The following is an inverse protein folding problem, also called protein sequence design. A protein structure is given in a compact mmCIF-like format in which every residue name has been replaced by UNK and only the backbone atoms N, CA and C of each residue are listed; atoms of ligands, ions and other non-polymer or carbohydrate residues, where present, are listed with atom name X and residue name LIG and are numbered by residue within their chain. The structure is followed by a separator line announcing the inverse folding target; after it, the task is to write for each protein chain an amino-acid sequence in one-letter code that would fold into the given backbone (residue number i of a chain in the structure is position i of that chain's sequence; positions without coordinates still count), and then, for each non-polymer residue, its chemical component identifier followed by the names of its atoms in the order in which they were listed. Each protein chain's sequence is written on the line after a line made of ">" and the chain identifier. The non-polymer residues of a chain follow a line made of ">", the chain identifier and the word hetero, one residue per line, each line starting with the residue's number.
data_IF_992763369009
#
_entry.id   IF_992763369009
#
_cell.length_a   1.000
_cell.length_b   1.000
_cell.length_c   1.000
_cell.angle_alpha   90.00
_cell.angle_beta   90.00
_cell.angle_gamma   90.00
#
_symmetry.space_group_name_H-M   'P 1'
#
loop_
_entity.id
_entity.type
_entity.pdbx_description
1 polymer ?
#
# COMPACT_ATOMS: atom_id res chain seq x y z
N UNK A 1 -1.64 -18.93 12.55
CA UNK A 1 -0.84 -17.73 13.11
C UNK A 1 -1.93 -17.11 13.72
N UNK A 2 -1.26 -15.99 14.31
CA UNK A 2 -2.43 -14.68 15.06
C UNK A 2 -1.85 -13.60 13.85
N UNK A 3 -2.97 -13.31 13.07
CA UNK A 3 -2.86 -11.44 12.35
C UNK A 3 -2.30 -10.94 13.56
N UNK A 4 -1.33 -9.67 12.72
CA UNK A 4 -0.83 -8.93 13.43
C UNK A 4 -1.77 -7.85 13.02
N UNK A 5 -1.73 -6.95 11.89
CA UNK A 5 -3.26 -6.80 11.29
C UNK A 5 -4.89 -7.33 10.95
N UNK A 6 -5.56 -6.85 11.11
CA UNK A 6 -7.19 -7.38 10.96
C UNK A 6 -7.51 -6.08 10.55
N UNK A 7 -8.21 -6.04 9.16
CA UNK A 7 -9.04 -4.61 8.59
C UNK A 7 -10.58 -5.54 8.63
N UNK A 8 -11.88 -5.01 8.96
CA UNK A 8 -12.57 -5.57 8.91
C UNK A 8 -13.96 -4.25 8.12
N UNK A 9 -14.50 -4.34 7.33
CA UNK A 9 -15.73 -3.31 6.40
C UNK A 9 -15.23 -2.05 6.66
N UNK A 10 -14.33 -1.63 6.27
CA UNK A 10 -13.16 -0.41 6.44
C UNK A 10 -14.03 0.25 5.01
N UNK A 11 -14.52 1.47 5.63
CA UNK A 11 -15.30 2.34 5.06
C UNK A 11 -14.70 3.85 5.24
N UNK A 12 -14.50 4.93 4.34
CA UNK A 12 -13.88 5.60 4.41
C UNK A 12 -14.32 6.98 3.38
N UNK A 13 -15.35 7.55 4.33
CA UNK A 13 -16.02 8.98 3.13
C UNK A 13 -15.21 10.34 3.39
N UNK A 14 -15.76 11.37 2.38
CA UNK A 14 -15.47 12.66 2.09
C UNK A 14 -16.64 13.33 2.10
N UNK A 15 -17.26 14.34 2.64
CA UNK A 15 -18.07 14.96 2.61
C UNK A 15 -17.81 16.11 2.31
N UNK A 16 -17.94 16.47 0.93
CA UNK A 16 -17.68 17.48 -0.42
C UNK A 16 -19.22 17.92 -0.68
N UNK A 17 -19.03 19.15 -1.02
CA UNK A 17 -20.12 20.02 -1.43
C UNK A 17 -20.94 19.28 -2.77
N UNK A 18 -20.01 18.18 -3.59
CA UNK A 18 -20.57 17.29 -4.97
C UNK A 18 -21.68 16.50 -3.96
N UNK A 19 -21.36 16.27 -2.82
CA UNK A 19 -22.29 15.11 -1.93
C UNK A 19 -21.14 14.33 -1.26
N UNK A 20 -21.44 12.83 -1.09
CA UNK A 20 -20.39 12.09 -0.35
C UNK A 20 -19.76 11.13 -1.36
N UNK A 21 -18.06 11.03 -1.17
CA UNK A 21 -17.38 10.28 -1.65
C UNK A 21 -16.66 9.19 -1.05
N UNK A 22 -17.44 8.04 -0.93
CA UNK A 22 -16.81 6.88 -0.63
C UNK A 22 -15.53 6.03 -1.54
N UNK A 23 -14.07 7.08 -0.84
CA UNK A 23 -13.18 6.99 -1.20
C UNK A 23 -12.69 5.06 -0.99
N UNK A 24 -12.98 4.61 0.77
CA UNK A 24 -12.77 2.95 0.82
C UNK A 24 -14.10 2.58 0.97
N UNK A 25 -14.44 1.84 0.34
CA UNK A 25 -16.39 0.77 1.06
C UNK A 25 -16.28 -0.33 1.02
N UNK A 26 -16.28 -0.83 2.31
CA UNK A 26 -16.42 -2.70 2.86
C UNK A 26 -14.76 -2.85 2.45
N UNK A 27 -13.49 -2.38 2.78
CA UNK A 27 -12.04 -3.27 2.56
C UNK A 27 -12.31 -4.59 3.30
N UNK A 28 -11.84 -5.55 3.31
CA UNK A 28 -11.53 -6.41 4.45
C UNK A 28 -9.91 -6.89 3.71
N UNK A 29 -9.16 -7.05 4.92
CA UNK A 29 -8.31 -8.04 4.56
C UNK A 29 -7.29 -8.05 6.29
N UNK A 30 -6.55 -9.26 6.16
CA UNK A 30 -5.51 -9.05 7.22
C UNK A 30 -4.03 -9.51 7.07
N UNK A 31 -2.97 -8.84 7.72
CA UNK A 31 -1.42 -9.31 7.76
C UNK A 31 -1.30 -10.04 8.80
N UNK A 32 -0.46 -10.77 8.90
CA UNK A 32 0.11 -12.32 9.50
C UNK A 32 1.30 -11.21 10.20
N UNK A 33 1.75 -11.86 11.64
CA UNK A 33 2.89 -11.25 11.76
C UNK A 33 4.35 -11.53 10.93
N UNK A 34 5.02 -10.49 10.47
CA UNK A 34 6.47 -10.61 9.43
C UNK A 34 5.56 -11.12 8.08
N UNK A 35 4.47 -11.01 8.16
CA UNK A 35 3.30 -11.07 6.57
C UNK A 35 4.01 -9.80 5.43
N UNK A 36 3.36 -9.87 4.24
CA UNK A 36 3.81 -9.01 3.03
C UNK A 36 2.26 -8.77 2.40
N UNK A 37 1.55 -7.54 2.45
CA UNK A 37 0.34 -7.76 1.82
C UNK A 37 0.88 -6.82 0.96
N UNK A 38 0.45 -6.86 -0.68
CA UNK A 38 0.52 -5.65 -1.74
C UNK A 38 -1.05 -5.02 -1.94
N UNK A 39 -1.46 -3.85 -1.73
CA UNK A 39 -2.44 -3.22 -2.36
C UNK A 39 -2.12 -2.54 -3.66
N UNK A 40 -2.74 -3.28 -4.91
CA UNK A 40 -2.55 -2.71 -6.28
C UNK A 40 -3.93 -1.97 -6.78
N UNK A 41 -3.39 -1.33 -8.21
CA UNK A 41 -4.73 -0.71 -8.46
C UNK A 41 -4.69 0.69 -9.16
N UNK A 42 -5.13 1.17 -10.20
CA UNK A 42 -5.38 2.11 -10.53
C UNK A 42 -4.76 3.79 -9.94
N UNK A 43 -4.49 4.77 -10.15
CA UNK A 43 -4.71 6.01 -8.94
C UNK A 43 -5.80 6.63 -8.98
N UNK A 44 -6.77 6.82 -7.79
CA UNK A 44 -7.89 7.07 -6.99
C UNK A 44 -8.50 6.15 -6.94
N UNK A 45 -7.94 4.05 -6.83
CA UNK A 45 -8.67 3.41 -6.32
C UNK A 45 -8.94 3.04 -5.04
N UNK A 46 -8.42 4.34 -4.25
CA UNK A 46 -8.76 4.03 -2.57
C UNK A 46 -7.49 3.33 -1.45
N UNK A 47 -5.95 3.52 -2.46
CA UNK A 47 -5.24 2.45 -1.58
C UNK A 47 -4.26 3.50 -0.31
N UNK A 48 -3.90 4.70 -0.64
CA UNK A 48 -3.63 5.77 0.03
C UNK A 48 -4.45 6.23 1.13
N UNK A 49 -5.78 6.42 1.26
CA UNK A 49 -6.81 6.37 1.99
C UNK A 49 -6.88 5.25 2.67
N UNK A 50 -6.76 3.85 2.52
CA UNK A 50 -6.60 2.92 3.19
C UNK A 50 -5.66 2.81 4.02
N UNK A 51 -4.71 3.04 3.87
CA UNK A 51 -3.43 3.46 4.49
C UNK A 51 -3.73 4.35 5.81
N UNK A 52 -3.96 5.58 5.14
CA UNK A 52 -4.28 6.97 6.13
C UNK A 52 -5.24 6.48 7.38
N UNK A 53 -6.55 5.57 7.05
CA UNK A 53 -7.48 5.23 7.29
C UNK A 53 -7.24 4.29 8.81
N UNK A 54 -5.89 3.62 8.37
CA UNK A 54 -5.32 2.70 9.19
C UNK A 54 -4.85 3.23 10.07
N UNK A 55 -3.92 4.26 10.03
CA UNK A 55 -3.23 5.47 11.19
C UNK A 55 -3.81 6.79 11.53
N UNK A 56 -5.11 6.63 10.79
CA UNK A 56 -6.20 7.60 11.53
C UNK A 56 -5.75 8.99 10.93
N UNK A 57 -4.91 8.69 10.20
CA UNK A 57 -4.90 10.06 9.25
C UNK A 57 -5.49 11.08 8.05
N UNK A 58 -6.24 10.50 8.02
CA UNK A 58 -7.28 11.10 7.02
C UNK A 58 -7.86 12.69 7.64
N UNK A 59 -7.53 13.12 6.36
CA UNK A 59 -8.07 14.74 6.53
C UNK A 59 -9.14 15.07 6.72
N UNK A 60 -9.79 15.99 7.65
CA UNK A 60 -11.23 16.85 7.39
C UNK A 60 -11.56 17.23 5.48
N UNK A 61 -12.69 17.03 5.00
CA UNK A 61 -13.27 16.33 5.36
C UNK A 61 -13.49 15.00 5.13
N UNK A 62 -12.75 13.97 5.35
CA UNK A 62 -12.95 12.61 5.35
C UNK A 62 -13.05 12.24 6.81
N UNK A 63 -13.47 11.06 6.91
CA UNK A 63 -13.95 10.10 8.11
C UNK A 63 -13.14 8.98 7.81
N UNK A 64 -13.62 7.97 9.15
CA UNK A 64 -13.64 6.46 8.77
C UNK A 64 -14.89 6.59 9.62
N UNK A 65 -15.79 5.35 8.82
CA UNK A 65 -17.07 5.36 9.48
C UNK A 65 -17.19 4.39 10.56
N UNK A 66 -18.02 4.46 11.61
CA UNK A 66 -18.05 3.81 12.87
C UNK A 66 -18.26 2.13 12.83
N UNK A 67 -18.69 2.02 11.70
CA UNK A 67 -18.82 0.15 11.30
C UNK A 67 -17.32 -0.50 11.12
N UNK A 68 -16.46 0.46 10.38
CA UNK A 68 -15.17 0.17 10.26
C UNK A 68 -14.52 -0.50 11.18
N UNK A 69 -14.10 -1.39 11.65
CA UNK A 69 -12.42 -2.26 12.25
C UNK A 69 -11.79 -2.52 12.16
N UNK A 70 -10.64 -1.74 12.88
CA UNK A 70 -9.07 -1.68 12.74
C UNK A 70 -8.26 -2.41 13.75
N UNK A 71 -8.08 -3.76 14.00
CA UNK A 71 -7.61 -4.71 14.81
C UNK A 71 -6.29 -4.79 14.82
N UNK A 72 -4.92 -3.94 15.51
CA UNK A 72 -3.99 -4.25 15.64
C UNK A 72 -2.98 -4.89 16.87
N UNK A 73 -3.01 -6.06 16.60
CA UNK A 73 -2.54 -7.10 18.11
C UNK A 73 -3.41 -7.17 19.20
N UNK A 74 -4.89 -7.03 18.44
CA UNK A 74 -5.98 -7.89 19.33
C UNK A 74 -6.58 -6.14 20.16
N UNK A 75 -5.84 -4.90 19.84
CA UNK A 75 -6.68 -3.58 20.39
C UNK A 75 -7.02 -2.82 18.68
N UNK A 76 -8.30 -2.15 19.00
CA UNK A 76 -8.93 -1.77 17.99
C UNK A 76 -8.84 -0.29 17.68
N UNK A 77 -7.77 0.20 16.91
CA UNK A 77 -7.33 0.88 16.70
C UNK A 77 -8.59 2.47 16.50
N UNK A 78 -9.28 2.11 15.80
CA UNK A 78 -10.59 3.36 15.56
C UNK A 78 -11.11 3.47 17.24
N UNK A 79 -11.01 2.82 18.66
CA UNK A 79 -11.36 3.06 19.48
C UNK A 79 -10.76 3.50 20.76
N UNK A 80 -9.26 3.65 20.02
CA UNK A 80 -8.69 4.25 20.94
C UNK A 80 -8.62 5.60 21.11
N UNK A 81 -8.04 6.17 22.11
CA UNK A 81 -7.75 7.74 22.21
C UNK A 81 -6.67 8.15 21.04
N UNK A 82 -6.27 9.84 21.33
CA UNK A 82 -5.76 10.35 20.73
C UNK A 82 -4.03 10.24 20.68
N UNK A 83 -4.08 9.93 22.41
CA UNK A 83 -2.77 10.20 22.90
C UNK A 83 -2.13 8.40 22.83
N UNK A 84 -3.23 7.30 22.76
CA UNK A 84 -3.15 6.15 22.48
C UNK A 84 -2.54 5.92 21.35
N UNK A 85 -3.22 6.55 20.08
CA UNK A 85 -2.35 6.10 19.00
C UNK A 85 -1.14 7.28 18.39
N UNK A 86 -1.21 8.31 19.36
CA UNK A 86 -0.04 8.92 19.16
C UNK A 86 1.49 8.23 19.65
N UNK A 87 1.11 7.11 20.52
CA UNK A 87 2.50 6.02 20.83
C UNK A 87 2.57 5.11 20.05
N UNK A 88 1.49 4.89 19.28
CA UNK A 88 1.68 3.22 17.92
C UNK A 88 2.22 4.17 17.13
N UNK A 89 1.83 5.47 16.70
CA UNK A 89 2.52 5.63 15.24
C UNK A 89 3.66 6.09 15.44
N UNK A 90 4.57 5.22 14.38
CA UNK A 90 6.44 5.40 14.57
C UNK A 90 6.92 4.98 15.47
N UNK A 91 6.00 4.28 16.36
CA UNK A 91 6.41 3.21 17.32
C UNK A 91 6.36 1.56 16.86
N UNK A 92 4.92 1.29 17.08
CA UNK A 92 4.72 0.04 16.20
C UNK A 92 4.04 -0.07 15.16
N UNK A 93 3.74 0.85 14.94
CA UNK A 93 3.45 1.11 13.48
C UNK A 93 4.11 2.13 12.95
N UNK A 94 4.39 2.02 11.80
CA UNK A 94 5.48 3.05 11.07
C UNK A 94 4.85 3.56 9.52
N UNK A 95 4.77 4.91 8.93
CA UNK A 95 4.50 4.73 7.49
C UNK A 95 5.57 5.54 6.51
N UNK A 96 5.31 5.09 5.50
CA UNK A 96 6.33 5.82 4.87
C UNK A 96 5.31 6.47 3.23
N UNK A 97 5.48 7.20 3.51
CA UNK A 97 4.38 8.52 2.57
C UNK A 97 4.72 8.61 1.16
N UNK A 98 3.87 8.73 -0.23
CA UNK A 98 4.36 8.61 -1.32
C UNK A 98 5.38 9.77 -1.80
N UNK A 99 5.65 10.80 -1.15
CA UNK A 99 6.13 11.85 -1.40
C UNK A 99 7.57 12.33 -0.89
N UNK A 100 8.47 11.80 -1.20
CA UNK A 100 9.94 12.21 -0.13
C UNK A 100 10.68 13.49 -0.01
N UNK A 101 9.93 14.09 -0.88
CA UNK A 101 10.38 15.54 -0.87
C UNK A 101 9.94 16.58 -0.24
N UNK A 102 8.58 16.47 0.29
CA UNK A 102 7.51 17.02 1.49
C UNK A 102 7.68 16.01 2.81
N UNK A 103 8.29 15.07 3.06
CA UNK A 103 8.46 14.35 4.44
C UNK A 103 9.42 14.72 4.90
N UNK A 104 10.54 15.07 4.34
CA UNK A 104 11.61 16.20 5.10
C UNK A 104 11.61 16.63 5.56
N UNK A 105 11.94 17.50 7.25
CA UNK A 105 11.64 19.15 7.39
C UNK A 105 13.06 19.33 6.35
N UNK A 106 13.40 20.56 5.58
CA UNK A 106 14.13 21.38 5.32
C UNK A 106 14.80 22.07 6.24
N UNK A 107 14.39 22.53 7.50
CA UNK A 107 15.40 23.27 8.37
C UNK A 107 16.06 22.61 9.54
N UNK A 108 15.79 21.17 9.45
CA UNK A 108 16.61 19.93 10.43
C UNK A 108 17.34 18.94 9.72
N UNK A 109 18.76 19.14 10.07
CA UNK A 109 19.38 17.84 9.46
C UNK A 109 18.91 16.49 9.47
N UNK A 110 19.29 15.94 8.32
CA UNK A 110 18.38 14.39 8.83
C UNK A 110 18.79 13.57 9.85
N UNK A 111 20.05 13.55 10.37
CA UNK A 111 20.67 13.04 11.89
C UNK A 111 19.20 13.39 13.18
N UNK A 112 18.51 14.68 12.86
CA UNK A 112 18.17 15.34 14.32
C UNK A 112 16.73 15.24 13.96
N UNK A 113 16.22 14.55 12.55
CA UNK A 113 14.85 14.29 12.12
C UNK A 113 14.58 12.83 12.75
N UNK A 114 15.99 12.09 12.68
CA UNK A 114 15.72 10.39 12.73
C UNK A 114 15.56 10.24 14.52
N UNK A 115 16.70 11.03 15.23
CA UNK A 115 16.85 11.30 16.67
C UNK A 115 15.70 11.78 17.29
N UNK A 116 15.27 12.36 16.72
CA UNK A 116 13.75 13.11 17.26
C UNK A 116 13.17 12.44 17.42
N UNK A 117 12.34 11.04 16.35
CA UNK A 117 11.50 10.09 16.42
C UNK A 117 11.99 9.01 17.28
N UNK A 118 13.20 8.65 17.82
CA UNK A 118 13.74 7.83 18.77
C UNK A 118 13.29 8.13 19.86
N UNK A 119 13.76 9.80 20.28
CA UNK A 119 13.32 10.08 21.30
C UNK A 119 11.98 10.67 22.02
N UNK A 120 10.96 10.64 20.60
CA UNK A 120 9.77 11.13 21.17
C UNK A 120 8.52 9.22 21.45
N UNK A 121 9.30 8.41 21.37
CA UNK A 121 8.68 6.90 21.04
C UNK A 121 9.86 5.63 22.62
N UNK A 122 11.03 6.07 22.92
CA UNK A 122 11.87 5.47 23.13
C UNK A 122 12.41 6.51 24.56
N UNK A 123 12.49 6.12 25.79
CA UNK A 123 12.64 6.53 26.59
C UNK A 123 14.05 7.31 26.68
N UNK A 124 14.94 7.23 25.78
CA UNK A 124 16.17 7.36 25.44
C UNK A 124 16.33 9.11 25.59
N UNK A 125 18.05 9.28 25.94
CA UNK A 125 18.53 10.91 26.50
C UNK A 125 19.18 10.72 24.79
N UNK A 126 19.15 12.26 24.62
CA UNK A 126 19.92 12.99 23.19
C UNK A 126 20.96 12.01 22.85
N UNK A 127 22.24 12.13 23.87
CA UNK A 127 23.17 11.37 22.94
C UNK A 127 22.83 9.57 22.60
N UNK A 128 22.06 8.70 23.29
CA UNK A 128 21.62 7.53 22.70
C UNK A 128 20.66 7.75 21.47
N UNK A 129 19.87 8.58 21.53
CA UNK A 129 19.15 8.82 20.49
C UNK A 129 20.23 9.21 19.15
N UNK A 130 21.26 10.09 19.53
CA UNK A 130 21.67 10.26 18.40
C UNK A 130 22.80 9.15 17.57
N UNK A 131 23.44 8.34 18.43
CA UNK A 131 23.79 7.03 18.45
C UNK A 131 23.07 6.02 17.36
N UNK A 132 21.87 5.71 18.21
CA UNK A 132 20.86 4.92 17.24
C UNK A 132 20.48 5.96 15.48
N UNK A 133 20.22 7.10 15.59
CA UNK A 133 20.19 7.79 13.98
C UNK A 133 21.38 7.17 13.51
N UNK A 134 22.73 7.25 14.00
CA UNK A 134 23.88 7.52 13.12
C UNK A 134 23.75 5.80 12.77
N UNK A 135 22.92 4.91 13.82
CA UNK A 135 23.35 3.15 12.92
C UNK A 135 22.16 3.04 12.05
N UNK A 136 21.01 3.49 12.33
CA UNK A 136 19.60 3.71 11.48
C UNK A 136 20.49 4.10 10.34
N UNK A 137 20.87 5.59 9.73
CA UNK A 137 21.44 6.17 8.49
C UNK A 137 22.79 4.42 8.13
N UNK A 138 23.74 4.29 8.89
CA UNK A 138 24.84 2.99 8.13
C UNK A 138 23.60 1.66 7.50
N UNK A 139 22.61 1.34 8.70
CA UNK A 139 21.59 0.40 8.05
C UNK A 139 21.06 0.51 6.95
N UNK A 140 20.49 1.55 6.52
CA UNK A 140 19.92 1.87 5.61
C UNK A 140 20.97 2.36 4.57
N UNK A 141 22.11 2.26 4.65
CA UNK A 141 23.18 2.29 3.54
C UNK A 141 23.57 3.91 2.86
N UNK A 142 23.34 4.80 3.99
CA UNK A 142 24.02 6.17 3.62
C UNK A 142 25.66 6.42 3.67
N UNK A 143 25.96 6.75 2.87
CA UNK A 143 27.93 6.36 2.50
C UNK A 143 28.13 7.31 3.60
N UNK A 144 29.13 7.87 4.62
CA UNK A 144 29.92 8.29 5.59
C UNK A 144 28.59 9.31 6.38
N UNK A 145 27.79 8.37 6.80
CA UNK A 145 26.36 8.30 7.95
C UNK A 145 27.22 9.44 9.02
N UNK A 146 28.27 9.77 9.56
CA UNK A 146 28.74 10.28 10.65
C UNK A 146 28.80 12.03 10.36
N UNK A 147 29.17 11.95 8.84
CA UNK A 147 29.55 13.38 8.65
C UNK A 147 27.99 13.89 8.01
N UNK A 148 27.64 13.07 7.59
CA UNK A 148 25.82 13.30 6.68
C UNK A 148 24.92 13.41 7.85
N UNK A 149 25.51 12.44 8.78
CA UNK A 149 23.88 13.22 10.12
C UNK A 149 23.84 15.24 10.45
N UNK A 150 24.85 15.31 9.74
CA UNK A 150 24.68 17.31 9.96
C UNK A 150 23.91 17.53 8.45
N UNK A 151 24.06 16.76 7.62
CA UNK A 151 23.54 17.26 6.31
C UNK A 151 22.21 17.74 6.59
N UNK A 152 21.78 18.20 5.29
CA UNK A 152 19.74 19.11 5.54
C UNK A 152 19.65 18.11 4.06
N UNK A 153 18.21 17.89 4.10
CA UNK A 153 17.53 17.15 3.04
C UNK A 153 17.79 17.78 1.41
N UNK A 154 17.86 19.20 1.54
CA UNK A 154 18.43 19.37 0.03
C UNK A 154 20.11 19.21 -0.31
N UNK A 155 20.84 18.62 0.42
CA UNK A 155 22.21 18.48 0.32
C UNK A 155 22.21 16.65 -0.22
N UNK A 156 20.94 16.16 -0.38
CA UNK A 156 20.81 14.81 -0.63
C UNK A 156 20.63 14.67 -2.12
N UNK A 157 21.08 13.22 -2.36
CA UNK A 157 20.31 13.03 -3.54
C UNK A 157 18.66 12.14 -3.42
N UNK A 158 18.04 12.05 -4.33
CA UNK A 158 16.56 11.57 -4.21
C UNK A 158 16.78 10.00 -3.20
N UNK A 159 17.74 9.60 -4.10
CA UNK A 159 17.52 8.06 -3.01
C UNK A 159 18.23 8.01 -1.82
N UNK A 160 19.12 9.04 -1.80
CA UNK A 160 19.59 9.58 -0.32
C UNK A 160 18.43 9.48 0.75
N UNK A 161 17.79 10.69 0.14
CA UNK A 161 16.66 11.35 0.91
C UNK A 161 15.53 10.37 1.60
N UNK A 162 14.95 8.95 0.30
CA UNK A 162 14.29 8.22 0.39
C UNK A 162 15.24 6.78 1.75
N UNK A 163 16.13 6.80 1.23
CA UNK A 163 17.23 5.79 2.42
C UNK A 163 16.85 6.61 3.74
N UNK A 164 17.20 7.93 3.98
CA UNK A 164 16.76 8.77 5.52
C UNK A 164 15.65 8.46 6.00
N UNK A 165 14.53 8.61 4.73
CA UNK A 165 12.89 8.40 5.07
C UNK A 165 12.48 6.86 5.60
N UNK A 166 13.14 6.13 5.27
CA UNK A 166 12.92 4.55 5.47
C UNK A 166 13.95 4.56 6.90
N UNK A 167 15.11 4.79 7.30
CA UNK A 167 15.98 5.05 8.41
C UNK A 167 14.86 5.60 9.57
N UNK A 168 14.02 6.70 9.31
CA UNK A 168 13.23 7.51 9.88
C UNK A 168 12.22 6.69 10.32
N UNK A 169 11.37 5.99 9.04
CA UNK A 169 10.04 4.81 9.55
C UNK A 169 10.80 3.80 10.35
N UNK A 170 11.90 3.56 10.66
CA UNK A 170 12.43 1.83 11.28
C UNK A 170 12.84 2.43 12.44
N UNK A 171 13.44 3.43 12.70
CA UNK A 171 14.34 4.13 13.75
C UNK A 171 13.43 3.47 15.24
N UNK A 172 12.77 2.90 15.26
CA UNK A 172 11.86 2.41 16.42
C UNK A 172 11.57 1.18 16.41
N UNK A 173 12.26 0.36 15.35
CA UNK A 173 11.84 -1.36 15.19
C UNK A 173 10.43 -1.42 15.25
N UNK A 174 9.30 -0.87 14.10
CA UNK A 174 8.17 -1.04 13.88
C UNK A 174 8.06 -2.36 13.85
N UNK A 175 6.86 -2.83 14.27
CA UNK A 175 6.12 -4.03 14.23
C UNK A 175 5.55 -4.38 12.62
N UNK A 176 4.93 -3.12 12.06
CA UNK A 176 4.24 -2.86 10.81
C UNK A 176 4.79 -1.89 10.30
N UNK A 177 5.22 -1.88 9.08
CA UNK A 177 5.52 -0.90 7.60
C UNK A 177 4.66 -0.54 6.65
N UNK A 178 3.77 0.92 7.00
CA UNK A 178 2.95 1.25 5.50
C UNK A 178 3.93 1.88 4.62
N UNK A 179 3.88 1.18 3.61
CA UNK A 179 4.78 1.72 2.26
C UNK A 179 3.69 2.34 1.13
N UNK A 180 3.53 3.18 1.49
CA UNK A 180 2.88 4.14 0.19
C UNK A 180 3.52 4.91 -1.06
N UNK A 181 3.72 3.38 -2.19
CA UNK A 181 4.04 4.09 -3.13
C UNK A 181 5.78 4.85 -2.82
N UNK A 182 6.73 3.87 -1.90
CA UNK A 182 7.78 4.33 -1.70
C UNK A 182 9.18 4.38 -2.79
N UNK A 183 8.63 3.78 -4.16
CA UNK A 183 9.58 4.00 -4.54
C UNK A 183 9.49 5.21 -6.36
N UNK A 184 8.29 5.73 -5.96
CA UNK A 184 7.82 6.81 -6.82
C UNK A 184 8.99 8.03 -6.74
N UNK A 185 8.77 8.27 -7.98
CA UNK A 185 9.83 9.26 -8.73
C UNK A 185 11.41 8.88 -8.27
N UNK A 186 12.14 7.59 -8.15
CA UNK A 186 13.11 7.25 -8.31
C UNK A 186 13.82 6.87 -10.13
N UNK A 187 14.77 6.50 -9.61
CA UNK A 187 15.02 5.76 -11.35
C UNK A 187 15.32 3.97 -10.84
N UNK A 188 15.36 3.40 -11.94
CA UNK A 188 14.55 2.11 -11.92
C UNK A 188 15.94 1.34 -11.01
N UNK A 189 17.28 1.98 -10.96
CA UNK A 189 18.44 1.25 -10.31
C UNK A 189 18.29 1.59 -9.45
N UNK A 190 17.60 2.77 -8.50
CA UNK A 190 17.97 3.16 -6.90
C UNK A 190 16.24 2.36 -6.57
N UNK A 191 15.80 2.33 -7.30
CA UNK A 191 14.11 1.61 -6.86
C UNK A 191 14.34 0.33 -6.71
N UNK A 192 15.59 -0.91 -7.69
CA UNK A 192 15.48 -1.55 -7.08
C UNK A 192 16.19 -2.20 -5.86
N UNK A 193 17.36 -1.09 -5.68
CA UNK A 193 18.48 -0.81 -4.17
C UNK A 193 17.42 -0.50 -2.87
N UNK A 194 16.48 0.10 -3.14
CA UNK A 194 15.38 0.34 -2.07
C UNK A 194 14.76 -0.35 -1.50
N UNK A 195 14.00 -1.39 -2.76
CA UNK A 195 13.26 -2.82 -2.63
C UNK A 195 13.93 -3.92 -2.09
N UNK A 196 15.55 -3.95 -2.74
CA UNK A 196 16.18 -4.92 -1.77
C UNK A 196 16.81 -4.68 -0.32
N UNK A 197 16.79 -3.22 0.11
CA UNK A 197 17.54 -3.01 1.40
C UNK A 197 15.45 -3.07 2.29
N UNK A 198 14.53 -2.66 1.61
CA UNK A 198 13.18 -2.81 2.59
C UNK A 198 12.96 -4.67 2.58
N UNK A 199 13.49 -5.48 2.33
CA UNK A 199 13.83 -7.14 2.23
C UNK A 199 14.33 -7.35 3.38
N UNK A 200 15.53 -7.00 3.03
CA UNK A 200 16.74 -7.33 4.16
C UNK A 200 16.14 -6.67 5.59
N UNK A 201 15.90 -5.36 5.52
CA UNK A 201 15.21 -4.90 6.76
C UNK A 201 14.04 -5.46 7.67
N UNK A 202 12.97 -5.64 6.65
CA UNK A 202 12.03 -7.08 7.05
C UNK A 202 12.57 -8.09 7.82
N UNK A 203 13.28 -8.84 6.87
CA UNK A 203 13.82 -10.63 7.43
C UNK A 203 14.74 -10.29 8.60
N UNK A 204 15.19 -8.61 8.93
CA UNK A 204 16.36 -8.73 10.49
C UNK A 204 15.68 -8.27 11.38
N UNK A 205 14.38 -7.32 11.03
CA UNK A 205 13.65 -6.82 12.29
C UNK A 205 12.65 -8.12 12.30
N UNK A 206 12.24 -8.50 11.42
CA UNK A 206 11.16 -9.63 11.32
C UNK A 206 9.31 -9.17 11.52
N UNK A 207 9.90 -7.64 11.02
CA UNK A 207 8.24 -6.70 10.39
C UNK A 207 7.45 -6.90 9.78
N UNK A 208 6.36 -7.00 9.36
CA UNK A 208 5.05 -6.96 8.62
C UNK A 208 5.43 -6.00 8.00
N UNK A 209 4.84 -6.11 6.34
CA UNK A 209 5.20 -4.68 5.33
C UNK A 209 3.70 -4.77 4.50
N UNK A 210 2.82 -4.05 5.03
CA UNK A 210 1.63 -3.30 3.70
C UNK A 210 2.22 -2.18 3.10
N UNK A 211 2.42 -2.76 1.39
CA UNK A 211 2.87 -2.28 0.34
C UNK A 211 1.64 -1.66 -0.48
N UNK A 212 1.71 -0.18 -0.66
CA UNK A 212 1.09 0.15 -1.67
C UNK A 212 1.79 0.26 -2.98
N UNK A 213 1.40 0.32 -4.04
CA UNK A 213 2.05 1.11 -5.10
C UNK A 213 0.96 0.44 -6.52
N UNK A 214 1.33 0.74 -7.44
CA UNK A 214 0.95 0.47 -8.93
C UNK A 214 1.58 -0.02 -9.47
N UNK A 215 3.17 -0.82 -9.03
CA UNK A 215 3.70 -1.09 -10.29
C UNK A 215 3.61 -2.95 -9.35
N UNK A 216 3.32 -3.52 -10.91
CA UNK A 216 3.03 -4.89 -10.13
C UNK A 216 4.26 -5.91 -10.25
N UNK A 217 4.84 -5.67 -11.24
CA UNK A 217 6.67 -5.92 -10.79
C UNK A 217 7.07 -6.18 -9.69
N UNK A 218 7.15 -4.92 -9.00
CA UNK A 218 7.23 -4.92 -7.75
C UNK A 218 6.92 -5.53 -6.33
N UNK A 219 5.41 -5.58 -6.56
CA UNK A 219 4.82 -6.67 -6.02
C UNK A 219 4.75 -7.98 -6.21
N UNK A 220 5.19 -8.39 -7.08
CA UNK A 220 5.63 -9.73 -7.49
C UNK A 220 6.88 -10.23 -6.69
N UNK A 221 7.88 -9.36 -6.47
CA UNK A 221 8.84 -9.81 -5.89
C UNK A 221 9.00 -9.43 -4.20
N UNK A 222 8.00 -8.47 -4.14
CA UNK A 222 8.14 -7.91 -2.47
C UNK A 222 7.15 -8.95 -1.32
N UNK A 223 6.20 -9.44 -2.42
CA UNK A 223 4.93 -9.31 -1.11
C UNK A 223 4.40 -11.18 -1.56
N UNK A 224 3.74 -11.31 -0.42
CA UNK A 224 3.26 -12.99 -0.63
C UNK A 224 1.91 -12.70 -0.70
N UNK A 225 1.27 -12.30 -0.37
CA UNK A 225 -0.49 -11.92 -0.70
C UNK A 225 -0.37 -10.13 -1.77
N UNK A 226 -1.58 -10.29 -2.05
CA UNK A 226 -2.15 -8.81 -2.78
C UNK A 226 -3.49 -8.89 -2.55
N UNK A 227 -3.86 -7.11 -2.51
CA UNK A 227 -5.46 -6.99 -2.93
C UNK A 227 -5.10 -6.42 -4.11
N UNK A 228 -6.29 -6.52 -4.66
CA UNK A 228 -6.29 -5.53 -5.85
C UNK A 228 -7.43 -4.73 -6.00
N UNK A 229 -7.28 -3.40 -5.65
CA UNK A 229 -8.06 -2.18 -5.49
C UNK A 229 -9.11 -1.83 -6.52
N UNK A 230 -10.14 -1.56 -6.83
CA UNK A 230 -10.78 -0.80 -7.78
C UNK A 230 -11.82 -0.30 -6.89
N UNK A 231 -11.80 1.14 -7.50
CA UNK A 231 -13.33 2.33 -7.09
C UNK A 231 -13.34 2.13 -5.40
N UNK A 232 -12.44 1.90 -4.84
CA UNK A 232 -12.53 1.83 -3.37
C UNK A 232 -13.28 0.77 -2.21
N UNK A 233 -12.89 -0.71 -3.25
CA UNK A 233 -13.04 -1.91 -2.90
C UNK A 233 -12.14 -2.88 -3.38
N UNK A 234 -12.15 -3.90 -2.55
CA UNK A 234 -11.27 -5.12 -2.99
C UNK A 234 -12.01 -5.83 -4.02
N UNK A 235 -11.33 -6.17 -5.47
CA UNK A 235 -11.95 -6.58 -6.30
C UNK A 235 -11.18 -8.33 -6.76
N UNK A 236 -10.38 -8.71 -6.05
CA UNK A 236 -9.25 -9.57 -6.03
C UNK A 236 -8.28 -9.83 -5.11
N UNK A 237 -8.15 -10.86 -4.34
CA UNK A 237 -7.55 -10.94 -3.78
C UNK A 237 -6.65 -12.64 -3.38
N UNK A 238 -5.00 -12.86 -2.86
CA UNK A 238 -5.17 -14.01 -2.82
C UNK A 238 -3.33 -14.08 -2.60
N UNK A 239 -2.49 -15.13 -2.72
CA UNK A 239 -1.25 -15.36 -2.59
C UNK A 239 -0.75 -14.71 -4.38
N UNK A 240 0.08 -13.90 -3.90
CA UNK A 240 0.66 -13.57 -5.47
C UNK A 240 0.74 -14.42 -6.49
N UNK A 241 1.75 -15.36 -6.19
CA UNK A 241 1.71 -16.26 -7.25
C UNK A 241 0.48 -16.57 -8.53
N UNK A 242 -0.87 -17.23 -7.15
CA UNK A 242 -1.98 -17.38 -7.78
C UNK A 242 -2.81 -16.10 -8.46
N UNK A 243 -2.40 -15.23 -8.27
CA UNK A 243 -3.04 -13.94 -8.97
C UNK A 243 -2.77 -13.56 -9.99
N UNK A 244 -1.31 -13.77 -10.19
CA UNK A 244 -0.47 -13.54 -11.53
C UNK A 244 -0.28 -14.53 -12.34
N UNK A 245 -0.08 -15.82 -11.82
CA UNK A 245 -0.63 -17.07 -12.63
C UNK A 245 -2.21 -17.03 -13.24
N UNK A 246 -3.37 -16.75 -12.80
CA UNK A 246 -4.64 -17.21 -13.10
C UNK A 246 -5.68 -16.02 -12.41
N UNK A 247 -5.09 -14.80 -12.65
CA UNK A 247 -6.37 -13.73 -12.66
C UNK A 247 -7.71 -13.63 -12.76
N UNK A 248 -8.66 -13.78 -12.00
CA UNK A 248 -10.33 -14.51 -11.66
C UNK A 248 -10.95 -12.92 -12.04
N UNK A 249 -10.61 -11.86 -11.53
CA UNK A 249 -11.65 -10.73 -11.88
C UNK A 249 -10.67 -9.81 -13.13
N UNK A 250 -11.58 -9.57 -14.03
CA UNK A 250 -11.12 -9.14 -15.22
C UNK A 250 -10.43 -7.42 -15.25
N UNK A 251 -10.86 -6.83 -14.53
CA UNK A 251 -9.47 -5.68 -13.80
C UNK A 251 -8.27 -6.59 -13.46
N UNK A 252 -8.02 -7.25 -13.13
CA UNK A 252 -6.83 -8.29 -12.76
C UNK A 252 -6.22 -8.75 -13.44
N UNK A 253 -6.91 -9.17 -14.61
CA UNK A 253 -6.97 -9.48 -16.18
C UNK A 253 -6.13 -8.38 -16.83
N UNK A 254 -6.47 -7.47 -17.09
CA UNK A 254 -6.49 -6.26 -17.72
C UNK A 254 -5.26 -5.40 -17.62
N UNK A 255 -4.95 -5.06 -15.82
CA UNK A 255 -4.12 -4.58 -15.64
C UNK A 255 -2.92 -5.42 -15.71
N UNK A 256 -2.80 -7.02 -15.33
CA UNK A 256 -1.15 -7.60 -16.11
C UNK A 256 -1.32 -7.47 -17.18
N UNK A 257 -1.94 -7.44 -18.03
CA UNK A 257 -1.95 -7.88 -19.86
C UNK A 257 -1.40 -6.05 -20.00
N UNK A 258 -1.77 -4.91 -19.39
CA UNK A 258 -1.15 -3.72 -19.82
C UNK A 258 0.72 -3.53 -19.25
N UNK A 259 0.78 -4.55 -19.19
CA UNK A 259 2.56 -4.60 -18.22
C UNK A 259 3.13 -4.76 -19.67
N UNK A 260 4.31 -3.91 -19.94
CA UNK A 260 5.74 -4.71 -20.60
C UNK A 260 6.30 -5.61 -20.48
N UNK A 261 6.14 -6.63 -21.52
CA UNK A 261 7.23 -8.05 -20.53
C UNK A 261 8.25 -7.60 -21.53
N UNK A 262 9.43 -8.57 -21.00
CA UNK A 262 10.82 -8.01 -21.68
C UNK A 262 10.47 -9.26 -22.47
N UNK A 263 11.25 -8.09 -23.83
CA UNK A 263 11.21 -9.48 -24.86
C UNK A 263 9.79 -9.19 -25.84
N UNK A 264 9.01 -8.32 -25.51
CA UNK A 264 7.93 -8.05 -26.55
C UNK A 264 8.26 -7.31 -27.65
N UNK A 265 8.14 -7.36 -28.70
CA UNK A 265 8.24 -6.91 -29.86
C UNK A 265 7.42 -5.14 -29.54
N UNK A 266 8.28 -4.14 -30.07
CA UNK A 266 7.94 -2.85 -30.68
C UNK A 266 6.66 -2.36 -31.15
N UNK A 267 6.15 -3.78 -31.65
CA UNK A 267 5.10 -3.72 -32.57
C UNK A 267 3.64 -4.19 -32.23
N UNK A 268 4.09 -4.91 -31.21
CA UNK A 268 2.86 -5.54 -30.29
C UNK A 268 2.06 -4.37 -28.99
N UNK A 269 1.16 -3.81 -29.79
CA UNK A 269 0.40 -2.94 -29.62
C UNK A 269 0.11 -3.44 -27.70
N UNK A 270 0.34 -2.80 -26.89
CA UNK A 270 -0.11 -2.38 -25.21
C UNK A 270 -1.31 -2.76 -24.83
N UNK A 271 -2.82 -3.53 -24.40
CA UNK A 271 -3.66 -3.59 -24.04
C UNK A 271 -3.51 -2.31 -23.29
N UNK A 272 -4.67 -1.33 -23.37
CA UNK A 272 -4.66 -0.93 -22.73
C UNK A 272 -6.26 -0.83 -22.06
N UNK A 273 -6.53 -0.90 -20.98
CA UNK A 273 -7.80 -0.43 -20.13
C UNK A 273 -8.40 0.49 -20.80
N UNK A 274 -9.77 0.07 -21.15
CA UNK A 274 -10.80 1.07 -22.11
C UNK A 274 -11.32 1.88 -21.10
N UNK A 275 -11.66 3.22 -21.26
CA UNK A 275 -12.20 3.90 -20.97
C UNK A 275 -11.47 4.81 -19.38
N UNK A 276 -12.37 5.54 -19.07
CA UNK A 276 -11.69 5.94 -17.54
C UNK A 276 -12.55 5.61 -16.33
N UNK A 277 -12.01 5.53 -14.88
CA UNK A 277 -12.47 5.28 -13.83
C UNK A 277 -13.43 6.22 -13.81
N UNK A 278 -14.94 5.56 -13.60
CA UNK A 278 -15.82 6.91 -12.86
C UNK A 278 -16.08 7.58 -11.95
N UNK A 279 -16.35 8.81 -12.25
CA UNK A 279 -16.30 9.46 -10.62
C UNK A 279 -16.73 9.10 -9.54
N UNK A 280 -16.27 9.17 -8.40
CA UNK A 280 -16.64 8.62 -7.26
C UNK A 280 -17.85 8.71 -6.86
N UNK A 281 -18.55 9.82 -7.43
CA UNK A 281 -19.90 10.58 -7.38
C UNK A 281 -20.96 10.19 -7.88
N UNK A 282 -20.37 9.19 -9.16
CA UNK A 282 -21.26 8.18 -10.03
C UNK A 282 -20.84 6.98 -10.42
N UNK A 283 -20.91 6.13 -9.23
CA UNK A 283 -20.33 4.61 -9.44
C UNK A 283 -22.17 4.31 -9.31
N UNK A 284 -21.91 2.68 -10.81
CA UNK A 284 -22.72 2.18 -10.68
C UNK A 284 -23.28 1.27 -9.75
N UNK A 285 -24.57 1.16 -9.69
CA UNK A 285 -25.19 0.45 -8.65
C UNK A 285 -24.63 -1.18 -8.57
N UNK A 286 -24.09 -2.01 -9.64
CA UNK A 286 -23.66 -3.20 -9.59
C UNK A 286 -22.12 -3.00 -9.40
N UNK A 287 -21.06 -3.75 -10.37
CA UNK A 287 -19.94 -3.87 -10.59
C UNK A 287 -18.91 -2.64 -10.85
N UNK A 288 -18.61 -2.10 -10.32
CA UNK A 288 -17.97 -0.67 -9.96
C UNK A 288 -16.86 -0.71 -11.59
N UNK A 289 -16.38 -1.91 -12.05
CA UNK A 289 -15.48 -2.03 -13.24
C UNK A 289 -16.59 -2.06 -14.31
N UNK A 290 -18.36 -2.75 -14.43
CA UNK A 290 -18.78 -3.17 -15.47
C UNK A 290 -18.44 -2.01 -16.64
N UNK A 291 -18.78 -0.58 -16.52
CA UNK A 291 -18.27 0.31 -17.87
C UNK A 291 -17.20 -0.20 -18.77
N UNK A 292 -16.05 -0.69 -18.26
CA UNK A 292 -14.77 -1.18 -18.15
C UNK A 292 -14.69 -2.55 -18.49
N UNK A 293 -15.43 -3.23 -18.19
CA UNK A 293 -15.38 -5.04 -18.69
C UNK A 293 -15.73 -5.16 -19.83
N UNK A 294 -14.87 -6.06 -20.65
CA UNK A 294 -15.11 -6.68 -21.59
C UNK A 294 -16.06 -7.84 -21.77
N UNK A 295 -16.11 -8.32 -20.63
CA UNK A 295 -17.24 -9.45 -20.07
C UNK A 295 -18.49 -9.11 -19.37
N UNK A 296 -18.99 -7.76 -19.61
CA UNK A 296 -19.98 -7.32 -18.49
C UNK A 296 -21.27 -8.13 -19.38
N UNK A 297 -22.26 -8.16 -18.26
CA UNK A 297 -23.90 -8.15 -18.73
C UNK A 297 -24.57 -8.10 -18.12
N UNK A 298 -26.08 -7.70 -17.64
CA UNK A 298 -26.89 -7.13 -17.16
C UNK A 298 -26.47 -7.36 -15.56
N UNK A 299 -26.47 -8.19 -15.13
CA UNK A 299 -26.43 -8.27 -13.66
C UNK A 299 -25.14 -7.75 -13.17
N UNK A 300 -23.69 -7.55 -13.96
CA UNK A 300 -23.27 -6.41 -13.69
C UNK A 300 -23.68 -5.26 -13.11
N UNK A 301 -24.59 -5.01 -13.86
CA UNK A 301 -24.95 -3.57 -13.67
C UNK A 301 -26.06 -2.84 -12.91
N UNK A 302 -26.76 -3.93 -12.17
CA UNK A 302 -27.61 -3.90 -11.30
C UNK A 302 -27.61 -4.11 -10.16
N UNK A 303 -26.20 -5.37 -9.95
CA UNK A 303 -26.01 -5.97 -8.59
C UNK A 303 -24.35 -5.90 -8.14
N UNK A 304 -24.08 -5.46 -7.00
CA UNK A 304 -22.55 -5.95 -6.86
C UNK A 304 -22.12 -7.07 -6.34
N UNK A 305 -21.41 -7.59 -7.08
CA UNK A 305 -20.74 -9.25 -6.66
C UNK A 305 -20.16 -9.18 -4.96
N UNK A 306 -20.93 -9.87 -4.42
CA UNK A 306 -19.59 -10.38 -3.47
C UNK A 306 -18.25 -10.75 -3.54
N UNK A 307 -17.21 -11.17 -2.60
CA UNK A 307 -16.05 -12.08 -2.82
C UNK A 307 -16.49 -13.44 -3.25
N UNK A 308 -16.21 -13.99 -4.06
CA UNK A 308 -16.31 -15.49 -3.79
C UNK A 308 -15.19 -15.96 -3.84
N UNK A 309 -14.78 -17.33 -3.22
CA UNK A 309 -14.06 -18.05 -2.90
C UNK A 309 -13.67 -18.96 -4.24
N UNK A 310 -12.17 -18.91 -4.67
CA UNK A 310 -11.67 -19.32 -5.80
C UNK A 310 -10.72 -19.93 -5.68
N UNK A 311 -10.44 -21.45 -5.29
CA UNK A 311 -9.38 -22.09 -4.69
C UNK A 311 -8.85 -21.37 -3.96
N UNK A 312 -7.85 -20.61 -3.76
CA UNK A 312 -6.71 -19.61 -2.59
C UNK A 312 -7.24 -18.33 -2.61
N UNK A 313 -7.84 -18.03 -3.85
CA UNK A 313 -8.40 -16.37 -4.24
C UNK A 313 -9.92 -16.36 -3.65
N UNK A 314 -9.74 -14.41 -3.57
CA UNK A 314 -11.17 -14.16 -4.11
C UNK A 314 -11.55 -13.70 -4.99
N UNK A 315 -12.80 -13.01 -5.61
CA UNK A 315 -12.97 -12.41 -6.76
C UNK A 315 -14.40 -12.04 -6.70
N UNK A 316 -14.73 -10.59 -6.67
CA UNK A 316 -15.80 -9.77 -6.50
C UNK A 316 -15.94 -9.48 -7.96
N UNK A 317 -16.67 -10.81 -8.94
CA UNK A 317 -16.79 -11.23 -9.92
C UNK A 317 -17.97 -11.76 -10.30
N UNK A 318 -19.14 -11.87 -10.41
CA UNK A 318 -20.39 -12.59 -10.69
C UNK A 318 -19.99 -14.37 -12.26
N UNK A 319 -18.21 -13.62 -13.05
CA UNK A 319 -18.16 -14.57 -13.38
C UNK A 319 -17.65 -15.88 -12.84
N UNK A 320 -17.23 -15.74 -11.14
CA UNK A 320 -16.53 -16.53 -10.25
C UNK A 320 -18.07 -18.03 -9.50
N UNK A 321 -18.94 -16.88 -9.59
CA UNK A 321 -20.28 -17.62 -9.00
C UNK A 321 -20.10 -19.27 -9.07
N UNK A 322 -19.93 -19.65 -9.90
CA UNK A 322 -19.68 -21.27 -9.72
C UNK A 322 -18.24 -21.98 -10.02
N UNK A 323 -17.85 -20.99 -9.44
CA UNK A 323 -16.26 -21.58 -9.48
C UNK A 323 -15.53 -21.03 -10.40
N UNK A 324 -13.86 -21.59 -10.84
CA UNK A 324 -12.86 -20.62 -11.61
C UNK A 324 -13.46 -19.98 -12.72
N UNK A 325 -12.89 -18.74 -13.03
CA UNK A 325 -13.52 -18.33 -14.16
C UNK A 325 -12.18 -19.29 -15.26
N UNK A 326 -12.92 -19.67 -16.52
CA UNK A 326 -12.14 -20.43 -17.68
C UNK A 326 -11.62 -19.19 -18.19
N UNK A 327 -9.75 -18.72 -17.84
CA UNK A 327 -9.38 -18.24 -18.54
C UNK A 327 -9.34 -18.33 -19.90
N UNK A 328 -9.74 -17.46 -20.44
CA UNK A 328 -9.82 -17.61 -22.52
C UNK A 328 -8.25 -17.25 -22.71
N UNK A 329 -7.47 -18.53 -23.20
CA UNK A 329 -6.11 -18.28 -23.52
C UNK A 329 -6.52 -17.25 -24.57
N UNK A 330 -6.04 -15.79 -24.50
CA UNK A 330 -6.19 -15.02 -26.03
C UNK A 330 -5.79 -15.69 -26.33
N UNK A 331 -6.44 -15.73 -27.87
CA UNK A 331 -6.10 -16.45 -29.24
C UNK A 331 -4.49 -16.02 -29.52
N UNK A 332 -3.79 -16.49 -29.80
CA UNK A 332 -2.55 -16.09 -30.44
C UNK A 332 -3.35 -16.14 -31.54
N UNK A 333 -3.35 -15.29 -32.40
CA UNK A 333 -3.67 -15.05 -33.95
C UNK A 333 -2.63 -13.87 -34.13
#
# INVERSE_FOLDING_TARGET
>A
MSDLLTVENLRTSFHTHGGEIRAVDGVDFSIAKGGTLGVVGESGSGKSVTALSIMRLVDLPGRVERDSSITFEGRDLAKLREDEMARIRGNEISMIFQEPMTSLNPVFTVGDQIAESVRLHQAVGKKEADERALEMMRLVGIPSAEKRMRDYPHQMSGGMRQRVMIGMALSCNPKLLIADEPTTALDVTVQAQILELMKDLRDKLGMAILLITHDLGVVAEMVDEVAVMYGGRIVERGPVSEIFANPQHPYTEALLTSIPLLGMRYTTPLKAIRGMVPSPLDWPRGCRFAPRCDYAFDRCTTELPPLFEVGRQESACWLCESGPRAVRQAAAN
#
